data_IF_841743347223
#
_entry.id   IF_841743347223
#
_cell.length_a   1.000
_cell.length_b   1.000
_cell.length_c   1.000
_cell.angle_alpha   90.00
_cell.angle_beta   90.00
_cell.angle_gamma   90.00
#
_symmetry.space_group_name_H-M   'P 1'
#
loop_
_entity.id
_entity.type
_entity.pdbx_description
1 polymer ?
#
# COMPACT_ATOMS: atom_id res chain seq x y z
N UNK A 1 4.92 27.44 -13.65
CA UNK A 1 3.67 26.29 -12.80
C UNK A 1 3.13 25.58 -13.86
N UNK A 2 3.22 24.25 -14.12
CA UNK A 2 2.17 23.81 -15.14
C UNK A 2 0.88 23.55 -14.76
N UNK A 3 -0.51 23.70 -15.68
CA UNK A 3 -1.56 23.97 -15.78
C UNK A 3 -2.11 22.91 -14.72
N UNK A 4 -1.99 21.31 -13.92
CA UNK A 4 -2.26 20.87 -13.85
C UNK A 4 -1.45 20.76 -12.00
N UNK A 5 -0.55 21.08 -11.42
CA UNK A 5 -0.61 21.36 -10.61
C UNK A 5 -1.79 22.11 -9.54
N UNK A 6 -2.56 22.92 -9.24
CA UNK A 6 -3.88 23.15 -8.86
C UNK A 6 -5.22 22.57 -9.46
N UNK A 7 -5.35 21.99 -8.73
CA UNK A 7 -6.20 20.81 -8.72
C UNK A 7 -7.48 21.32 -8.52
N UNK A 8 -8.78 21.46 -9.47
CA UNK A 8 -9.77 21.69 -9.44
C UNK A 8 -10.79 20.83 -8.30
N UNK A 9 -11.94 21.56 -8.14
CA UNK A 9 -12.73 20.74 -6.65
C UNK A 9 -12.54 19.36 -6.81
N UNK A 10 -13.45 19.38 -8.39
CA UNK A 10 -13.69 18.15 -8.72
C UNK A 10 -12.36 17.10 -8.34
N UNK A 11 -11.26 17.39 -8.90
CA UNK A 11 -10.75 16.67 -9.01
C UNK A 11 -9.56 16.12 -7.28
N UNK A 12 -9.92 17.34 -6.50
CA UNK A 12 -9.69 17.43 -4.90
C UNK A 12 -10.69 16.23 -4.13
N UNK A 13 -11.72 16.46 -5.24
CA UNK A 13 -13.02 15.45 -4.13
C UNK A 13 -12.87 13.65 -4.92
N UNK A 14 -12.22 13.93 -6.38
CA UNK A 14 -12.16 12.35 -6.82
C UNK A 14 -10.41 12.05 -5.57
N UNK A 15 -9.44 12.71 -5.57
CA UNK A 15 -8.53 12.47 -4.76
C UNK A 15 -9.56 11.87 -2.79
N UNK A 16 -10.47 12.72 -2.69
CA UNK A 16 -10.86 12.55 -1.08
C UNK A 16 -11.61 10.58 -1.03
N UNK A 17 -12.00 10.96 -2.68
CA UNK A 17 -12.90 9.35 -2.29
C UNK A 17 -11.71 8.46 -2.83
N UNK A 18 -10.98 8.51 -3.62
CA UNK A 18 -9.52 7.52 -3.78
C UNK A 18 -8.93 7.16 -2.28
N UNK A 19 -8.79 8.23 -1.85
CA UNK A 19 -7.80 8.25 -0.26
C UNK A 19 -8.57 7.25 0.70
N UNK A 20 -10.09 7.24 0.58
CA UNK A 20 -11.17 6.64 1.75
C UNK A 20 -10.98 5.24 1.47
N UNK A 21 -11.07 5.20 0.23
CA UNK A 21 -11.26 3.42 -0.15
C UNK A 21 -9.54 2.82 0.18
N UNK A 22 -8.40 3.39 -0.48
CA UNK A 22 -6.83 2.92 -0.24
C UNK A 22 -6.80 3.19 1.46
N UNK A 23 -7.61 4.06 2.48
CA UNK A 23 -7.42 3.80 3.44
C UNK A 23 -8.20 2.55 4.32
N UNK A 24 -9.39 2.06 3.81
CA UNK A 24 -9.91 1.07 4.23
C UNK A 24 -9.48 -0.40 3.94
N UNK A 25 -8.84 -0.19 2.50
CA UNK A 25 -7.65 -1.63 1.82
C UNK A 25 -6.59 -1.33 2.90
N UNK A 26 -5.65 -0.57 3.15
CA UNK A 26 -5.10 -0.71 4.57
C UNK A 26 -4.90 -1.05 5.51
N UNK A 27 -6.60 -0.56 6.34
CA UNK A 27 -7.39 -1.51 7.46
C UNK A 27 -7.74 -2.79 7.27
N UNK A 28 -7.99 -3.23 5.88
CA UNK A 28 -8.19 -4.64 5.50
C UNK A 28 -6.90 -5.26 5.49
N UNK A 29 -5.64 -4.97 5.23
CA UNK A 29 -4.50 -5.55 4.69
C UNK A 29 -3.60 -5.54 6.43
N UNK A 30 -4.01 -4.35 7.33
CA UNK A 30 -3.26 -4.89 8.42
C UNK A 30 -4.17 -5.94 9.59
N UNK A 31 -5.55 -5.93 9.58
CA UNK A 31 -6.40 -6.96 9.81
C UNK A 31 -6.17 -8.60 9.56
N UNK A 32 -5.74 -8.72 8.07
CA UNK A 32 -5.14 -9.82 7.49
C UNK A 32 -3.71 -10.16 8.04
N UNK A 33 -2.51 -8.76 8.00
CA UNK A 33 -0.94 -9.03 8.41
C UNK A 33 -1.67 -9.47 9.68
N UNK A 34 -2.38 -8.62 10.68
CA UNK A 34 -1.97 -9.44 11.96
C UNK A 34 -2.04 -11.05 12.15
N UNK A 35 -3.32 -11.91 11.78
CA UNK A 35 -3.42 -13.03 11.47
C UNK A 35 -2.26 -13.53 10.66
N UNK A 36 -1.89 -13.38 9.96
CA UNK A 36 -1.08 -13.90 9.09
C UNK A 36 0.26 -14.02 9.44
N UNK A 37 0.58 -13.19 10.29
CA UNK A 37 1.58 -13.38 11.41
C UNK A 37 1.90 -14.83 12.04
N UNK A 38 1.15 -15.44 12.61
CA UNK A 38 1.28 -16.60 13.01
C UNK A 38 1.35 -17.91 12.19
N UNK A 39 0.34 -17.72 11.11
CA UNK A 39 0.23 -18.70 9.46
C UNK A 39 1.40 -18.71 8.95
N UNK A 40 2.37 -17.97 8.85
CA UNK A 40 3.47 -17.73 8.22
C UNK A 40 2.77 -17.39 6.37
N UNK A 41 1.51 -16.97 5.90
CA UNK A 41 1.33 -16.70 4.91
C UNK A 41 2.71 -16.14 4.18
N UNK A 42 2.32 -15.64 2.26
CA UNK A 42 2.90 -14.85 1.58
C UNK A 42 2.14 -13.53 1.50
N UNK A 43 2.78 -12.22 1.64
CA UNK A 43 2.13 -10.75 1.36
C UNK A 43 0.86 -10.94 0.25
N UNK A 44 -0.07 -10.27 1.00
CA UNK A 44 -1.84 -10.42 -0.46
C UNK A 44 -2.17 -9.09 -0.41
N UNK A 45 -1.15 -7.92 -0.55
CA UNK A 45 -1.26 -6.36 -0.75
C UNK A 45 -1.87 -6.27 -1.73
N UNK A 46 -1.42 -6.66 -2.99
CA UNK A 46 -1.96 -6.74 -4.72
C UNK A 46 -3.21 -7.36 -4.71
N UNK A 47 -3.39 -8.57 -4.10
CA UNK A 47 -4.63 -8.89 -4.09
C UNK A 47 -5.48 -8.68 -3.60
N UNK A 48 -5.51 -7.81 -2.48
CA UNK A 48 -6.51 -7.03 -1.80
C UNK A 48 -6.89 -5.98 -2.39
N UNK A 49 -5.96 -5.11 -3.06
CA UNK A 49 -6.36 -3.86 -3.74
C UNK A 49 -7.08 -3.97 -5.23
N UNK A 50 -6.73 -5.49 -6.17
CA UNK A 50 -7.42 -5.78 -7.27
C UNK A 50 -8.85 -5.72 -7.06
N UNK A 51 -9.77 -5.93 -5.92
CA UNK A 51 -10.68 -6.14 -5.25
C UNK A 51 -11.58 -4.65 -5.37
N UNK A 52 -10.74 -3.53 -5.30
CA UNK A 52 -11.19 -2.61 -4.67
C UNK A 52 -11.91 -1.62 -5.99
N UNK A 53 -13.12 -1.03 -5.93
CA UNK A 53 -14.17 -0.28 -6.57
C UNK A 53 -12.39 0.73 -7.37
N UNK A 54 -13.03 1.35 -8.58
CA UNK A 54 -11.94 1.96 -9.51
C UNK A 54 -10.36 1.66 -9.20
N UNK A 55 -10.13 1.09 -8.35
CA UNK A 55 -8.69 0.60 -8.99
C UNK A 55 -8.50 0.40 -10.11
N UNK A 56 -6.86 0.50 -10.47
CA UNK A 56 -6.57 0.87 -11.81
C UNK A 56 -4.94 -0.44 -12.20
N UNK A 57 -3.52 -0.13 -11.12
CA UNK A 57 -2.59 -0.60 -10.74
C UNK A 57 -2.12 -0.32 -9.68
N UNK A 58 -1.33 -0.22 -8.92
CA UNK A 58 -0.40 0.00 -7.77
C UNK A 58 0.70 1.44 -8.71
N UNK A 59 0.70 2.25 -7.84
CA UNK A 59 1.69 3.12 -8.03
C UNK A 59 3.15 2.92 -8.68
N UNK A 60 3.71 2.49 -7.71
CA UNK A 60 4.74 1.66 -7.56
C UNK A 60 4.81 0.47 -6.84
N UNK A 61 5.99 -0.53 -6.85
CA UNK A 61 6.50 -1.78 -6.36
C UNK A 61 6.19 -1.63 -4.94
N UNK A 62 5.18 -2.42 -4.11
CA UNK A 62 5.21 -2.11 -2.08
C UNK A 62 6.01 -2.30 -1.98
N UNK A 63 7.17 -1.12 -0.72
CA UNK A 63 7.88 -1.65 -0.03
C UNK A 63 7.36 -2.17 1.57
N UNK A 64 7.58 -3.27 1.07
CA UNK A 64 7.68 -4.57 2.62
C UNK A 64 7.89 -4.51 3.08
N UNK A 65 8.51 -4.28 4.41
CA UNK A 65 9.92 -4.04 4.88
C UNK A 65 9.85 -4.79 6.63
N UNK A 66 10.77 -5.69 7.33
CA UNK A 66 10.77 -5.57 8.18
C UNK A 66 11.65 -5.85 9.07
N UNK A 67 12.26 -5.18 10.29
CA UNK A 67 13.59 -4.97 11.33
C UNK A 67 14.60 -4.72 10.16
N UNK A 68 15.66 -5.33 10.21
CA UNK A 68 16.91 -4.54 9.68
C UNK A 68 16.27 -4.40 7.88
N UNK A 69 15.68 -5.12 7.16
CA UNK A 69 15.21 -4.26 5.51
C UNK A 69 14.33 -3.15 5.52
N UNK A 70 13.87 -2.90 6.62
CA UNK A 70 13.46 -1.72 6.59
C UNK A 70 14.55 -0.12 6.77
N UNK A 71 15.60 -0.62 6.88
CA UNK A 71 16.92 0.49 7.11
C UNK A 71 17.26 0.57 5.35
N UNK A 72 16.48 -0.33 4.28
CA UNK A 72 17.14 0.12 2.83
C UNK A 72 16.16 0.96 2.06
N UNK A 73 16.33 2.08 1.78
CA UNK A 73 15.18 3.25 1.57
C UNK A 73 14.51 2.25 0.31
N UNK A 74 14.58 1.96 -0.49
CA UNK A 74 13.75 1.04 -1.83
C UNK A 74 14.31 -0.19 -1.79
N UNK A 75 13.83 -0.95 -0.95
CA UNK A 75 13.63 -2.34 -0.34
C UNK A 75 12.35 -3.43 -1.25
N UNK A 76 12.79 -3.92 -2.31
CA UNK A 76 11.80 -4.65 -3.22
C UNK A 76 11.95 -5.98 -2.51
N UNK A 77 10.89 -6.59 -2.34
CA UNK A 77 10.45 -7.75 -1.15
C UNK A 77 11.13 -8.75 -2.55
N UNK A 78 11.73 -9.93 -2.60
CA UNK A 78 11.71 -10.87 -3.30
C UNK A 78 10.60 -12.06 -2.80
N UNK A 79 9.16 -12.42 -3.69
CA UNK A 79 8.59 -13.46 -3.26
C UNK A 79 9.23 -14.50 -2.74
N UNK A 80 8.86 -15.57 -1.70
CA UNK A 80 9.31 -16.63 -1.31
C UNK A 80 10.72 -16.69 -0.67
N UNK A 81 11.49 -15.33 -0.62
CA UNK A 81 12.88 -15.26 0.24
C UNK A 81 12.68 -14.19 0.86
N UNK A 82 11.53 -13.58 1.55
CA UNK A 82 11.04 -12.37 2.69
C UNK A 82 11.55 -13.26 3.75
N UNK A 83 12.01 -12.26 5.36
CA UNK A 83 11.80 -12.23 6.14
C UNK A 83 10.34 -12.73 6.64
N UNK A 84 10.05 -13.34 7.42
CA UNK A 84 9.01 -13.55 8.27
C UNK A 84 8.46 -12.30 8.92
N UNK A 85 7.21 -11.97 8.98
CA UNK A 85 6.61 -10.90 9.88
C UNK A 85 6.58 -11.09 11.11
N UNK A 86 7.10 -10.81 12.43
CA UNK A 86 7.08 -10.42 13.58
C UNK A 86 6.59 -9.63 14.13
N UNK A 87 5.87 -9.32 15.48
CA UNK A 87 5.79 -8.05 16.52
C UNK A 87 6.93 -7.62 17.38
N UNK A 88 7.85 -8.44 17.17
CA UNK A 88 9.22 -8.08 18.10
C UNK A 88 10.27 -6.97 17.28
N UNK A 89 9.71 -6.74 16.15
CA UNK A 89 10.79 -5.61 15.20
C UNK A 89 9.55 -4.62 14.40
N UNK A 90 10.19 -3.32 13.76
CA UNK A 90 9.57 -2.42 13.04
C UNK A 90 9.28 -3.04 11.79
N UNK A 91 8.29 -2.60 11.82
CA UNK A 91 7.44 -2.94 10.29
C UNK A 91 7.13 -1.96 9.47
N UNK A 92 7.90 -1.64 8.20
CA UNK A 92 7.73 -0.43 7.33
C UNK A 92 6.72 -1.56 6.07
N UNK A 93 5.71 0.05 5.64
CA UNK A 93 4.69 -0.45 4.43
C UNK A 93 4.54 0.90 3.80
N UNK A 94 5.90 1.58 2.68
CA UNK A 94 5.51 2.09 1.79
C UNK A 94 4.86 1.78 0.79
N UNK A 95 3.74 1.87 0.38
CA UNK A 95 2.92 1.30 -0.88
C UNK A 95 1.71 2.61 -1.54
N UNK A 96 1.16 1.93 -2.07
CA UNK A 96 0.73 3.42 -2.99
C UNK A 96 -0.13 2.35 -4.51
N UNK A 97 -1.69 2.94 -4.38
CA UNK A 97 -2.47 2.82 -5.54
C UNK A 97 -2.90 3.99 -6.86
N UNK A 98 -3.43 3.68 -7.86
CA UNK A 98 -3.91 4.15 -9.19
C UNK A 98 -5.41 4.10 -9.16
N UNK A 99 -6.33 4.50 -8.70
CA UNK A 99 -7.45 5.27 -9.01
C UNK A 99 -7.99 5.98 -9.87
N UNK A 100 -9.56 5.37 -10.58
CA UNK A 100 -9.80 6.41 -12.30
C UNK A 100 -9.80 7.71 -11.54
N UNK A 101 -9.76 7.77 -10.30
CA UNK A 101 -9.94 9.33 -9.74
C UNK A 101 -9.10 10.25 -8.68
N UNK A 102 -7.69 9.41 -8.77
CA UNK A 102 -7.01 9.79 -7.74
C UNK A 102 -5.62 8.83 -8.38
N UNK A 103 -4.71 9.65 -7.22
CA UNK A 103 -3.42 8.34 -7.40
C UNK A 103 -2.51 8.54 -6.11
N UNK A 104 -2.70 7.32 -4.99
CA UNK A 104 -2.03 7.69 -3.55
C UNK A 104 -1.15 6.93 -3.52
N UNK A 105 -0.34 7.75 -2.03
CA UNK A 105 0.69 7.44 -1.85
C UNK A 105 0.93 7.30 -0.12
N UNK A 106 0.93 6.51 1.02
CA UNK A 106 1.09 6.23 2.03
C UNK A 106 2.33 5.51 2.38
N UNK A 107 2.82 5.60 3.41
CA UNK A 107 4.10 5.50 4.10
C UNK A 107 3.80 5.35 5.84
#
# INVERSE_FOLDING_TARGET
MSPNTFKSVVEIEGMRQAHLRDGATLVKYFGWLEKEMEAGQEDQWDEIHQQVKDYVSLRFDTISSIGANGSILQYSPNRGECAKISTAVIYLNDSGAQYLNGTMDIN
#
